data_IF_875249835004
#
_entry.id   IF_875249835004
#
_cell.length_a   1.000
_cell.length_b   1.000
_cell.length_c   1.000
_cell.angle_alpha   90.00
_cell.angle_beta   90.00
_cell.angle_gamma   90.00
#
_symmetry.space_group_name_H-M   'P 1'
#
loop_
_entity.id
_entity.type
_entity.pdbx_description
1 polymer ?
#
# COMPACT_ATOMS: atom_id res chain seq x y z
N UNK A 1 -12.59 0.13 -11.92
CA UNK A 1 -13.39 -0.50 -11.89
C UNK A 1 -13.10 -1.81 -11.67
N UNK A 2 -13.62 -2.08 -10.58
CA UNK A 2 -12.93 -2.93 -9.67
C UNK A 2 -13.61 -4.38 -10.06
N UNK A 3 -11.87 -5.25 -10.17
CA UNK A 3 -12.36 -6.80 -11.20
C UNK A 3 -11.80 -7.65 -9.68
N UNK A 4 -12.20 -8.46 -8.67
CA UNK A 4 -11.67 -9.31 -8.06
C UNK A 4 -11.54 -10.44 -8.31
N UNK A 5 -10.45 -10.85 -8.47
CA UNK A 5 -10.29 -12.65 -8.88
C UNK A 5 -9.16 -13.41 -7.62
N UNK A 6 -9.56 -14.59 -7.08
CA UNK A 6 -8.98 -15.08 -6.19
C UNK A 6 -7.36 -16.04 -7.21
N UNK A 7 -6.91 -16.04 -7.14
CA UNK A 7 -5.92 -17.24 -7.86
C UNK A 7 -5.98 -18.57 -7.53
N UNK A 8 -5.35 -19.54 -7.62
CA UNK A 8 -5.05 -20.50 -7.27
C UNK A 8 -3.98 -21.28 -8.52
N UNK A 9 -2.98 -21.95 -7.56
CA UNK A 9 -1.96 -22.24 -8.77
C UNK A 9 -0.98 -23.51 -8.17
N UNK A 10 -0.97 -24.57 -8.83
CA UNK A 10 -0.36 -25.77 -8.03
C UNK A 10 1.49 -25.34 -8.88
N UNK A 11 2.38 -25.99 -8.09
CA UNK A 11 3.38 -25.71 -8.42
C UNK A 11 4.28 -26.85 -9.12
N UNK A 12 4.64 -27.24 -10.54
CA UNK A 12 4.99 -28.04 -11.27
C UNK A 12 6.56 -27.27 -11.23
N UNK A 13 7.53 -28.45 -9.79
CA UNK A 13 8.70 -28.21 -10.02
C UNK A 13 9.22 -29.33 -11.25
N UNK A 14 10.22 -28.25 -12.03
CA UNK A 14 11.29 -28.86 -12.48
C UNK A 14 12.56 -28.26 -12.12
N UNK A 15 13.68 -29.05 -11.64
CA UNK A 15 14.87 -29.18 -11.30
C UNK A 15 16.26 -28.72 -12.20
N UNK A 16 16.50 -26.94 -12.26
CA UNK A 16 18.09 -27.32 -13.14
C UNK A 16 18.79 -26.24 -12.02
N UNK A 17 19.89 -27.17 -11.73
CA UNK A 17 20.87 -26.60 -11.14
C UNK A 17 22.04 -25.68 -11.54
N UNK A 18 21.75 -24.42 -11.64
CA UNK A 18 23.10 -23.52 -12.36
C UNK A 18 23.65 -22.68 -11.08
N UNK A 19 24.67 -22.82 -10.71
CA UNK A 19 25.47 -21.96 -9.93
C UNK A 19 25.96 -20.51 -10.60
N UNK A 20 25.96 -19.42 -10.03
CA UNK A 20 26.51 -18.21 -10.73
C UNK A 20 26.99 -17.81 -9.71
N UNK A 21 28.14 -16.90 -8.97
CA UNK A 21 28.31 -16.02 -8.51
C UNK A 21 28.22 -14.18 -9.33
N UNK A 22 26.96 -13.64 -8.45
CA UNK A 22 27.25 -12.01 -8.99
C UNK A 22 27.02 -11.24 -7.41
N UNK A 23 28.00 -10.06 -7.48
CA UNK A 23 28.37 -9.50 -6.79
C UNK A 23 27.05 -8.66 -6.11
N UNK A 24 26.36 -8.92 -4.77
CA UNK A 24 25.44 -7.35 -4.45
C UNK A 24 26.03 -6.25 -4.03
N UNK A 25 25.62 -5.57 -5.09
CA UNK A 25 25.68 -4.15 -4.84
C UNK A 25 24.64 -3.70 -3.88
N UNK A 26 24.98 -3.57 -2.60
CA UNK A 26 23.99 -2.81 -0.88
C UNK A 26 24.10 -1.45 -1.44
N UNK A 27 23.10 -0.75 -1.62
CA UNK A 27 22.56 0.34 -1.57
C UNK A 27 22.42 0.45 -0.33
N UNK A 28 23.48 1.54 0.20
CA UNK A 28 23.31 1.92 1.39
C UNK A 28 22.40 3.31 2.06
N UNK A 29 20.81 2.96 2.00
CA UNK A 29 20.42 3.88 2.90
C UNK A 29 20.82 4.48 4.40
N UNK A 30 20.82 5.16 4.55
CA UNK A 30 21.89 5.72 5.26
C UNK A 30 20.61 7.11 6.11
N UNK A 31 20.33 6.32 7.24
CA UNK A 31 19.36 7.10 8.26
C UNK A 31 20.31 7.94 9.67
N UNK A 32 19.71 9.23 9.69
CA UNK A 32 20.62 9.92 10.67
C UNK A 32 19.14 10.62 11.66
N UNK A 33 19.91 10.33 13.09
CA UNK A 33 19.40 10.64 14.40
C UNK A 33 19.63 12.04 14.54
N UNK A 34 18.36 12.95 14.87
CA UNK A 34 19.07 14.27 15.14
C UNK A 34 18.84 14.43 16.85
N UNK A 35 20.55 13.91 17.55
CA UNK A 35 20.43 14.44 18.71
C UNK A 35 21.77 14.71 18.94
N UNK A 36 22.44 15.79 19.77
CA UNK A 36 23.92 16.21 20.72
C UNK A 36 24.54 16.47 19.50
N UNK A 37 24.68 17.34 19.45
CA UNK A 37 26.51 18.35 19.26
C UNK A 37 26.69 19.45 20.10
N UNK A 38 27.01 18.79 21.48
CA UNK A 38 28.00 19.70 22.28
C UNK A 38 29.13 20.50 21.95
N UNK A 39 29.56 21.57 21.98
CA UNK A 39 30.64 22.21 22.31
C UNK A 39 32.01 21.53 21.80
N UNK A 40 32.87 22.71 20.92
CA UNK A 40 34.08 22.60 21.06
C UNK A 40 34.30 24.53 20.76
N UNK A 41 34.91 24.95 22.10
CA UNK A 41 35.57 26.52 21.59
C UNK A 41 36.95 26.44 21.11
N UNK A 42 37.03 27.02 20.16
CA UNK A 42 38.81 27.56 19.80
C UNK A 42 38.69 29.58 20.01
N UNK A 43 39.08 30.10 20.42
CA UNK A 43 39.36 31.65 20.62
C UNK A 43 40.08 31.83 19.10
N UNK A 44 39.53 33.09 18.94
CA UNK A 44 40.91 34.38 18.03
C UNK A 44 39.55 35.23 18.54
N UNK A 45 40.86 36.59 18.63
CA UNK A 45 40.40 37.87 19.04
C UNK A 45 40.48 38.74 18.40
N UNK A 46 39.99 40.02 17.62
CA UNK A 46 40.03 40.64 16.62
C UNK A 46 38.74 41.75 16.98
N UNK A 47 39.03 42.97 17.27
CA UNK A 47 38.18 43.97 17.73
C UNK A 47 37.32 44.60 16.96
N UNK A 48 36.50 44.82 17.78
CA UNK A 48 35.30 45.86 17.47
C UNK A 48 34.81 47.04 16.62
N UNK A 49 33.77 47.14 15.78
CA UNK A 49 33.03 47.80 15.57
C UNK A 49 31.61 48.02 15.29
N UNK A 50 30.80 48.65 15.75
CA UNK A 50 29.41 48.88 15.88
C UNK A 50 28.99 49.35 14.40
N UNK A 51 27.84 48.52 14.31
CA UNK A 51 26.65 49.53 12.74
C UNK A 51 25.49 48.03 12.69
N UNK A 52 24.87 49.04 12.44
CA UNK A 52 23.59 48.38 12.35
C UNK A 52 22.99 47.70 11.40
N UNK A 53 22.35 46.68 11.43
CA UNK A 53 21.24 45.94 10.39
C UNK A 53 21.40 45.73 9.35
N UNK A 54 21.61 43.93 8.92
CA UNK A 54 20.46 43.41 7.88
C UNK A 54 21.06 42.05 7.52
N UNK A 55 20.08 41.41 7.58
CA UNK A 55 20.46 39.87 7.30
C UNK A 55 20.47 39.30 5.84
N UNK A 56 21.51 38.76 5.10
CA UNK A 56 21.09 37.48 4.69
C UNK A 56 20.82 36.05 4.49
N UNK A 57 20.52 35.56 5.47
CA UNK A 57 20.11 34.16 6.01
C UNK A 57 19.64 33.71 4.29
N UNK A 58 19.64 32.58 4.59
CA UNK A 58 19.66 31.48 3.16
C UNK A 58 18.19 31.39 2.56
N UNK A 59 18.12 31.70 1.38
CA UNK A 59 16.65 32.31 0.26
C UNK A 59 16.23 30.84 0.30
N UNK A 60 16.12 29.91 0.99
CA UNK A 60 14.99 29.02 0.66
C UNK A 60 14.59 28.39 2.22
N UNK A 61 14.89 28.64 3.15
CA UNK A 61 13.85 28.09 4.42
C UNK A 61 12.66 27.97 4.48
N UNK A 62 11.70 27.04 4.20
CA UNK A 62 10.36 27.32 3.47
C UNK A 62 9.39 26.69 4.83
N UNK A 63 9.88 27.30 5.84
CA UNK A 63 9.04 27.29 7.44
C UNK A 63 8.30 27.99 7.55
N UNK A 64 8.58 29.17 6.09
CA UNK A 64 7.94 31.02 6.63
C UNK A 64 6.28 31.00 5.84
N UNK A 65 5.59 30.01 5.02
CA UNK A 65 4.65 29.94 4.67
C UNK A 65 3.38 30.35 5.48
N UNK A 66 3.40 31.33 5.82
CA UNK A 66 1.80 31.60 6.58
C UNK A 66 1.23 32.76 6.11
N UNK A 67 0.28 32.85 5.06
CA UNK A 67 -0.89 32.60 4.74
C UNK A 67 -2.09 32.26 3.70
N UNK A 68 -2.70 31.73 3.28
CA UNK A 68 -3.77 31.86 2.37
C UNK A 68 -4.56 30.33 2.50
N UNK A 69 -4.87 30.11 3.86
CA UNK A 69 -5.84 29.58 4.07
C UNK A 69 -6.29 29.71 5.90
N UNK A 70 -7.19 30.31 6.45
CA UNK A 70 -7.52 30.32 7.94
C UNK A 70 -6.71 28.96 8.45
N UNK A 71 -6.13 29.18 9.51
CA UNK A 71 -5.40 28.10 10.13
C UNK A 71 -6.93 27.53 10.78
N UNK A 72 -6.98 26.45 9.83
CA UNK A 72 -8.48 25.92 10.96
C UNK A 72 -7.38 24.77 11.67
N UNK A 73 -7.90 25.27 12.88
CA UNK A 73 -7.43 24.88 14.39
C UNK A 73 -8.18 23.35 14.44
N UNK A 74 -7.16 22.33 14.12
CA UNK A 74 -7.63 21.04 13.98
C UNK A 74 -7.25 20.23 15.08
N UNK A 75 -7.64 21.32 16.32
CA UNK A 75 -7.87 20.92 17.91
C UNK A 75 -9.34 21.59 18.06
N UNK A 76 -10.13 21.83 17.28
CA UNK A 76 -11.18 22.34 17.28
C UNK A 76 -12.11 21.08 17.73
N UNK A 77 -13.08 21.20 18.75
CA UNK A 77 -13.79 20.13 18.90
C UNK A 77 -15.11 20.14 17.93
N UNK A 78 -15.51 21.15 17.69
CA UNK A 78 -16.52 21.50 16.37
C UNK A 78 -15.95 21.42 14.91
N UNK A 79 -15.08 21.52 14.46
CA UNK A 79 -14.61 20.96 13.11
C UNK A 79 -14.02 19.35 13.53
N UNK A 80 -13.43 18.34 14.17
CA UNK A 80 -13.51 17.30 14.39
C UNK A 80 -14.75 16.78 14.09
N UNK A 81 -15.95 17.23 15.01
CA UNK A 81 -17.59 16.53 14.67
C UNK A 81 -17.63 17.24 12.97
N UNK A 82 -17.54 17.82 12.37
CA UNK A 82 -17.95 18.32 11.27
C UNK A 82 -17.32 17.26 10.25
N UNK A 83 -16.19 16.51 10.53
CA UNK A 83 -14.90 16.14 9.75
C UNK A 83 -15.63 14.43 10.11
N UNK A 84 -16.68 13.79 10.96
CA UNK A 84 -16.85 12.48 11.67
C UNK A 84 -18.46 12.28 10.66
N UNK A 85 -18.51 13.55 10.40
CA UNK A 85 -19.86 13.06 9.19
C UNK A 85 -19.94 13.13 7.65
N UNK A 86 -18.95 13.54 6.90
CA UNK A 86 -18.58 13.27 5.80
C UNK A 86 -17.86 12.10 5.21
N UNK A 87 -17.29 10.94 6.02
CA UNK A 87 -17.03 10.04 5.71
C UNK A 87 -18.18 8.76 5.90
N UNK A 88 -19.50 9.22 6.47
CA UNK A 88 -20.39 7.87 6.58
C UNK A 88 -21.62 8.84 5.90
N UNK A 89 -22.13 7.74 5.14
CA UNK A 89 -23.85 8.33 3.90
C UNK A 89 -24.65 7.80 5.67
N UNK A 90 -25.43 9.25 5.95
CA UNK A 90 -26.03 9.09 7.42
C UNK A 90 -25.44 8.97 8.60
N UNK A 91 -25.76 10.24 9.29
CA UNK A 91 -25.39 10.55 10.38
C UNK A 91 -24.77 9.14 11.82
N UNK A 92 -24.18 9.94 12.71
CA UNK A 92 -23.65 8.86 13.44
C UNK A 92 -24.79 8.56 14.56
N UNK A 93 -25.77 9.11 14.71
CA UNK A 93 -27.18 9.21 15.74
C UNK A 93 -28.14 7.71 14.88
N UNK A 94 -27.66 8.04 13.80
CA UNK A 94 -28.66 7.02 12.50
C UNK A 94 -27.85 5.36 12.68
N UNK A 95 -26.38 5.87 12.85
CA UNK A 95 -25.61 4.62 12.63
C UNK A 95 -26.24 3.76 14.31
N UNK A 96 -26.12 4.15 15.13
CA UNK A 96 -26.22 4.17 16.54
C UNK A 96 -27.99 3.35 16.52
N UNK A 97 -28.99 3.85 16.07
CA UNK A 97 -30.25 3.49 16.40
C UNK A 97 -30.41 2.12 15.32
N UNK A 98 -29.46 1.68 13.97
CA UNK A 98 -29.68 0.14 13.75
C UNK A 98 -28.88 -0.69 14.06
N UNK A 99 -27.81 -0.41 15.14
CA UNK A 99 -27.54 -1.48 15.89
C UNK A 99 -28.52 -2.15 17.03
N UNK A 100 -29.18 -0.92 17.68
CA UNK A 100 -30.28 -1.21 18.79
C UNK A 100 -31.24 -1.70 18.04
N UNK A 101 -31.91 -1.97 16.59
CA UNK A 101 -32.98 -2.12 15.78
C UNK A 101 -32.87 -3.69 15.69
N UNK A 102 -31.40 -3.62 15.40
CA UNK A 102 -30.70 -5.54 14.89
C UNK A 102 -30.78 -6.09 16.07
N UNK A 103 -30.01 -5.58 16.98
CA UNK A 103 -30.25 -6.37 18.64
C UNK A 103 -31.66 -7.68 18.24
N UNK A 104 -32.56 -6.26 18.50
CA UNK A 104 -33.85 -6.82 19.00
C UNK A 104 -34.68 -7.66 17.83
N UNK A 105 -34.32 -7.95 16.84
CA UNK A 105 -34.85 -8.10 15.75
C UNK A 105 -34.24 -9.35 14.69
N UNK A 106 -32.78 -9.60 15.53
CA UNK A 106 -32.32 -11.29 15.64
C UNK A 106 -32.42 -12.23 16.71
N UNK A 107 -33.19 -11.90 17.85
CA UNK A 107 -33.50 -12.61 19.07
C UNK A 107 -34.78 -13.87 18.70
N UNK A 108 -35.37 -12.74 17.35
CA UNK A 108 -36.57 -14.13 17.28
C UNK A 108 -36.64 -14.85 16.02
N UNK A 109 -35.28 -15.14 15.73
CA UNK A 109 -34.94 -16.62 14.67
C UNK A 109 -33.83 -17.08 14.61
N UNK A 110 -33.16 -17.06 15.80
CA UNK A 110 -32.07 -18.61 16.13
C UNK A 110 -32.30 -18.69 17.29
N UNK A 111 -33.39 -19.94 17.36
CA UNK A 111 -33.40 -20.97 18.20
C UNK A 111 -32.87 -22.35 17.82
N UNK A 112 -31.36 -22.35 17.61
CA UNK A 112 -30.94 -23.69 17.61
C UNK A 112 -29.28 -23.52 18.05
N UNK A 113 -29.69 -24.17 18.96
CA UNK A 113 -28.52 -24.76 19.66
C UNK A 113 -27.71 -23.98 21.08
N UNK A 114 -27.55 -23.52 22.30
CA UNK A 114 -27.01 -23.61 23.08
C UNK A 114 -25.70 -24.64 22.51
N UNK A 115 -24.46 -23.77 22.56
CA UNK A 115 -22.93 -24.16 23.05
C UNK A 115 -22.05 -23.45 23.42
N UNK A 116 -22.36 -23.21 25.06
CA UNK A 116 -20.81 -22.97 25.83
C UNK A 116 -19.77 -22.95 25.34
N UNK A 117 -19.15 -22.61 24.42
CA UNK A 117 -17.86 -22.93 24.03
C UNK A 117 -17.30 -21.52 22.68
N UNK A 118 -16.59 -20.36 23.53
CA UNK A 118 -15.95 -19.81 22.32
C UNK A 118 -15.75 -20.65 20.75
N UNK A 119 -16.31 -19.82 20.10
CA UNK A 119 -15.75 -20.47 18.86
C UNK A 119 -14.51 -20.48 18.01
N UNK A 120 -14.61 -22.06 17.36
CA UNK A 120 -13.30 -22.49 16.59
C UNK A 120 -12.48 -20.78 16.29
N UNK A 121 -13.13 -19.90 15.54
CA UNK A 121 -12.59 -18.55 15.29
C UNK A 121 -12.20 -17.78 15.94
N UNK A 122 -12.98 -17.47 17.61
CA UNK A 122 -12.51 -16.94 18.50
C UNK A 122 -10.86 -17.47 19.19
N UNK A 123 -10.97 -18.87 19.45
CA UNK A 123 -9.68 -19.35 19.74
C UNK A 123 -8.81 -18.92 18.85
N UNK A 124 -8.97 -18.93 17.54
CA UNK A 124 -7.56 -18.79 17.03
C UNK A 124 -7.46 -17.16 16.56
N UNK A 125 -8.33 -16.15 17.33
CA UNK A 125 -8.26 -14.75 17.41
C UNK A 125 -6.90 -14.79 18.43
N UNK A 126 -7.85 -15.36 19.37
CA UNK A 126 -7.38 -15.34 21.10
C UNK A 126 -5.59 -15.98 21.12
N UNK A 127 -5.58 -16.81 20.41
CA UNK A 127 -4.29 -17.35 19.97
C UNK A 127 -3.26 -16.62 19.13
N UNK A 128 -3.64 -15.49 17.85
CA UNK A 128 -3.21 -14.99 17.37
C UNK A 128 -2.56 -13.77 18.31
N UNK A 129 -3.92 -13.19 19.21
CA UNK A 129 -3.56 -12.27 20.21
C UNK A 129 -2.02 -12.46 21.09
N UNK A 130 -2.50 -13.49 21.60
CA UNK A 130 -1.82 -14.08 22.55
C UNK A 130 0.02 -14.07 21.99
N UNK A 131 0.18 -14.74 21.27
CA UNK A 131 1.07 -14.65 20.21
C UNK A 131 1.77 -12.92 20.33
N UNK A 132 0.82 -12.54 19.55
CA UNK A 132 1.35 -10.97 19.55
C UNK A 132 1.38 -10.18 20.59
N UNK A 133 1.13 -10.41 21.80
CA UNK A 133 1.66 -10.01 23.26
C UNK A 133 2.53 -10.58 23.72
N UNK A 134 3.04 -11.44 23.49
CA UNK A 134 4.05 -12.54 23.93
C UNK A 134 5.48 -12.07 22.99
N UNK A 135 5.33 -11.33 21.54
CA UNK A 135 6.28 -11.07 21.06
C UNK A 135 6.16 -9.28 21.07
N UNK A 136 5.61 -8.60 21.28
CA UNK A 136 5.39 -7.36 22.30
C UNK A 136 6.31 -7.17 23.31
N UNK A 137 5.91 -8.60 24.34
CA UNK A 137 6.59 -8.27 25.41
C UNK A 137 8.16 -8.39 25.18
N UNK A 138 8.38 -9.58 24.48
CA UNK A 138 9.92 -9.71 24.54
C UNK A 138 10.73 -8.53 23.60
N UNK A 139 10.28 -8.39 22.74
CA UNK A 139 10.40 -6.67 21.98
C UNK A 139 10.61 -5.45 23.14
N UNK A 140 9.96 -5.40 23.99
CA UNK A 140 10.01 -4.18 25.12
C UNK A 140 10.88 -4.65 26.09
N UNK A 141 11.64 -5.82 25.59
CA UNK A 141 12.63 -5.67 27.20
C UNK A 141 14.12 -5.52 26.60
N UNK A 142 13.77 -5.26 25.21
CA UNK A 142 14.68 -4.83 24.41
C UNK A 142 15.28 -3.51 24.56
N UNK A 143 16.74 -2.58 24.19
CA UNK A 143 17.12 -1.64 24.08
C UNK A 143 16.68 -0.65 22.15
N UNK A 144 16.30 -0.09 23.03
CA UNK A 144 15.26 1.19 21.86
C UNK A 144 16.51 0.82 20.05
N UNK A 145 18.00 0.71 20.40
CA UNK A 145 18.81 0.58 19.38
C UNK A 145 18.61 -1.23 18.62
N UNK A 146 18.88 -1.78 19.39
CA UNK A 146 18.74 -3.32 19.19
C UNK A 146 17.15 -3.86 18.86
N UNK A 147 16.45 -2.97 19.06
CA UNK A 147 14.76 -2.99 18.61
C UNK A 147 14.65 -2.85 17.43
N UNK A 148 15.07 -1.15 16.79
CA UNK A 148 15.00 -1.08 15.73
C UNK A 148 15.35 -2.21 14.48
N UNK A 149 16.91 -2.41 15.03
CA UNK A 149 17.49 -3.15 13.50
C UNK A 149 17.19 -4.90 13.69
N UNK A 150 16.09 -5.08 14.93
CA UNK A 150 15.17 -6.05 14.67
C UNK A 150 13.93 -6.38 14.36
N UNK A 151 12.77 -5.14 14.43
CA UNK A 151 11.51 -4.85 14.25
C UNK A 151 11.71 -3.95 13.03
N UNK A 152 12.52 -2.74 13.02
CA UNK A 152 12.35 -1.73 12.04
C UNK A 152 11.48 -0.76 12.85
N UNK A 153 11.12 -0.06 11.75
CA UNK A 153 9.98 0.84 12.41
C UNK A 153 8.78 0.58 12.18
N UNK A 154 7.71 0.99 13.57
CA UNK A 154 6.73 0.91 13.95
C UNK A 154 5.44 1.36 13.28
N UNK A 155 4.34 0.91 12.76
CA UNK A 155 3.19 1.69 12.08
C UNK A 155 3.07 2.68 13.08
N UNK A 156 2.47 4.18 12.74
CA UNK A 156 2.32 5.06 13.49
C UNK A 156 3.29 5.83 13.67
N UNK A 157 4.88 5.53 13.28
CA UNK A 157 5.87 6.27 13.62
C UNK A 157 6.03 7.43 12.30
N UNK A 158 6.21 8.72 12.69
CA UNK A 158 6.69 9.66 11.97
C UNK A 158 8.03 9.75 11.03
N UNK A 159 8.25 9.51 10.02
CA UNK A 159 9.81 8.92 9.56
C UNK A 159 9.78 10.45 8.19
N UNK A 160 11.12 10.55 7.97
CA UNK A 160 11.59 11.52 7.14
C UNK A 160 11.96 10.52 6.28
N UNK A 161 12.01 10.45 5.14
CA UNK A 161 12.42 9.43 4.24
C UNK A 161 13.47 9.95 3.08
N UNK A 162 14.89 9.86 2.50
CA UNK A 162 15.38 10.30 1.88
C UNK A 162 15.61 9.43 0.65
N UNK A 163 15.26 10.03 -0.85
CA UNK A 163 15.05 9.47 -1.57
C UNK A 163 16.11 9.66 -2.74
N UNK A 164 17.36 9.10 -3.40
CA UNK A 164 18.27 9.44 -4.22
C UNK A 164 17.42 9.03 -5.51
N UNK A 165 18.19 9.99 -6.90
CA UNK A 165 18.05 9.68 -8.18
C UNK A 165 16.22 9.62 -8.22
N UNK A 166 15.88 10.33 -8.03
CA UNK A 166 14.71 11.06 -8.36
C UNK A 166 14.57 11.78 -9.28
N UNK A 167 13.52 11.44 -10.54
CA UNK A 167 13.24 11.84 -12.07
C UNK A 167 13.70 13.73 -11.91
N UNK A 168 14.19 14.64 -12.54
CA UNK A 168 13.36 15.71 -12.12
C UNK A 168 12.21 16.63 -12.24
N UNK A 169 11.90 15.99 -13.63
CA UNK A 169 10.09 16.01 -13.86
C UNK A 169 9.26 15.63 -12.76
N UNK A 170 9.60 15.08 -11.83
CA UNK A 170 8.91 14.16 -10.52
C UNK A 170 8.57 15.74 -9.65
N UNK A 171 9.70 16.18 -9.35
CA UNK A 171 10.23 17.81 -8.94
C UNK A 171 9.45 18.45 -9.18
N UNK A 172 9.70 18.94 -10.60
CA UNK A 172 9.17 20.26 -11.37
C UNK A 172 7.24 20.00 -11.68
N UNK A 173 6.74 18.42 -11.98
CA UNK A 173 5.55 18.54 -11.63
C UNK A 173 5.07 17.89 -11.19
N UNK A 174 5.41 18.11 -9.45
CA UNK A 174 4.93 17.96 -8.65
C UNK A 174 3.36 18.58 -8.36
N UNK A 175 2.46 18.02 -8.00
CA UNK A 175 0.88 17.96 -7.91
C UNK A 175 0.55 18.02 -6.16
N UNK A 176 0.58 19.30 -5.50
CA UNK A 176 -0.15 18.44 -4.19
C UNK A 176 -1.74 17.71 -3.96
N UNK A 177 -2.14 18.13 -5.20
CA UNK A 177 -3.66 17.23 -4.94
C UNK A 177 -3.37 16.06 -5.34
N UNK A 178 -2.23 15.51 -5.73
CA UNK A 178 -2.02 13.76 -5.98
C UNK A 178 -1.58 13.53 -4.92
N UNK A 179 -1.88 12.42 -4.26
CA UNK A 179 -1.14 11.88 -3.04
C UNK A 179 -0.28 11.01 -3.87
N UNK A 180 1.39 11.05 -3.29
CA UNK A 180 2.27 10.10 -3.22
C UNK A 180 1.81 9.02 -2.06
N UNK A 181 1.93 7.69 -2.99
CA UNK A 181 2.00 6.77 -2.17
C UNK A 181 3.40 5.26 -2.48
N UNK A 182 4.14 5.37 -0.45
CA UNK A 182 5.19 4.41 -0.76
C UNK A 182 4.79 3.66 -0.26
N UNK A 183 5.45 2.04 -0.99
CA UNK A 183 5.01 0.48 -0.48
C UNK A 183 6.22 -0.11 -0.87
N UNK A 184 6.33 -1.05 0.35
CA UNK A 184 7.47 -1.64 0.58
C UNK A 184 7.16 -2.77 -0.46
N UNK A 185 8.58 -3.50 -1.33
CA UNK A 185 8.25 -4.29 -1.82
C UNK A 185 9.02 -5.99 -1.50
N UNK A 186 8.54 -7.11 -1.60
CA UNK A 186 8.78 -8.04 -1.24
C UNK A 186 9.80 -8.93 -2.44
N UNK A 187 10.51 -9.47 -2.05
CA UNK A 187 12.31 -9.75 -2.37
C UNK A 187 11.27 -10.53 -3.73
N UNK A 188 10.37 -11.29 -3.86
CA UNK A 188 10.19 -11.87 -5.13
C UNK A 188 8.97 -10.94 -5.99
N UNK A 189 9.25 -9.77 -5.78
CA UNK A 189 8.05 -8.99 -6.45
C UNK A 189 8.72 -8.23 -7.06
N UNK A 190 10.24 -8.10 -7.02
CA UNK A 190 11.04 -7.48 -8.00
C UNK A 190 11.50 -7.89 -9.73
N UNK A 191 11.91 -9.23 -9.28
CA UNK A 191 11.56 -10.06 -10.09
C UNK A 191 10.78 -9.69 -11.64
N UNK A 192 10.95 -9.85 -12.72
CA UNK A 192 10.10 -10.09 -13.93
C UNK A 192 10.14 -11.18 -14.23
N UNK A 193 8.91 -11.76 -14.97
CA UNK A 193 8.34 -13.01 -15.50
C UNK A 193 7.31 -12.99 -16.46
N UNK A 194 6.74 -14.22 -16.86
CA UNK A 194 5.45 -14.55 -16.95
C UNK A 194 4.73 -14.70 -16.07
N UNK A 195 3.49 -14.53 -15.68
CA UNK A 195 2.80 -14.53 -14.57
C UNK A 195 1.21 -15.14 -15.49
N UNK A 196 0.51 -16.24 -15.12
CA UNK A 196 -0.43 -16.79 -15.26
C UNK A 196 -1.69 -15.78 -14.49
N UNK A 197 -2.69 -15.75 -14.78
CA UNK A 197 -4.03 -14.93 -14.61
C UNK A 197 -4.89 -15.23 -14.41
N UNK A 198 -6.08 -15.17 -13.59
CA UNK A 198 -7.34 -15.58 -13.88
C UNK A 198 -8.38 -14.42 -14.06
N UNK A 199 -8.27 -13.81 -15.13
CA UNK A 199 -9.41 -12.83 -15.81
C UNK A 199 -10.99 -12.93 -16.06
N UNK A 200 -11.58 -11.87 -15.57
CA UNK A 200 -12.93 -12.36 -16.13
C UNK A 200 -13.39 -10.84 -16.57
N UNK A 201 -14.33 -10.99 -17.40
CA UNK A 201 -14.33 -9.60 -17.63
C UNK A 201 -15.04 -8.44 -16.89
N UNK A 202 -15.47 -7.59 -16.40
CA UNK A 202 -16.23 -6.65 -15.87
C UNK A 202 -17.65 -6.66 -16.22
N UNK A 203 -18.43 -6.84 -15.21
CA UNK A 203 -19.95 -7.03 -15.53
C UNK A 203 -20.07 -5.72 -16.56
N UNK A 204 -19.93 -4.51 -16.09
CA UNK A 204 -20.25 -3.39 -17.05
C UNK A 204 -19.08 -2.77 -18.27
N UNK A 205 -18.40 -3.48 -18.58
CA UNK A 205 -17.45 -3.62 -19.84
C UNK A 205 -17.94 -4.04 -20.75
N UNK A 206 -18.74 -2.63 -21.53
CA UNK A 206 -19.37 -3.47 -22.65
C UNK A 206 -18.44 -4.64 -23.91
N UNK A 207 -17.18 -4.38 -23.68
CA UNK A 207 -16.67 -4.67 -25.02
C UNK A 207 -15.84 -6.24 -24.17
N UNK A 208 -15.71 -7.12 -25.28
CA UNK A 208 -14.90 -8.00 -25.26
C UNK A 208 -12.88 -8.00 -25.49
N UNK A 209 -12.23 -8.15 -24.63
CA UNK A 209 -10.69 -8.20 -24.52
C UNK A 209 -10.50 -8.90 -25.67
N UNK A 210 -9.46 -8.23 -26.26
CA UNK A 210 -9.01 -9.03 -27.84
C UNK A 210 -7.71 -9.15 -27.09
N UNK A 211 -6.77 -10.71 -27.72
CA UNK A 211 -5.58 -11.59 -27.25
C UNK A 211 -4.84 -10.24 -27.89
N UNK A 212 -3.84 -9.97 -27.53
CA UNK A 212 -2.62 -9.17 -27.99
C UNK A 212 -2.97 -7.60 -27.98
N UNK A 213 -3.92 -7.23 -27.79
CA UNK A 213 -4.18 -5.92 -27.32
C UNK A 213 -3.84 -4.99 -26.05
N UNK A 214 -2.93 -4.29 -26.12
CA UNK A 214 -2.07 -3.72 -24.84
C UNK A 214 -3.43 -3.12 -23.69
N UNK A 215 -3.15 -3.66 -22.57
CA UNK A 215 -4.13 -3.36 -21.66
C UNK A 215 -3.11 -2.83 -20.16
N UNK A 216 -3.58 -2.21 -19.43
CA UNK A 216 -3.00 -1.47 -18.48
C UNK A 216 -3.46 -2.16 -17.12
N UNK A 217 -2.62 -2.46 -16.14
CA UNK A 217 -2.53 -3.88 -15.88
C UNK A 217 -2.17 -3.10 -13.85
N UNK A 218 -3.14 -3.15 -12.82
CA UNK A 218 -2.70 -2.98 -11.52
C UNK A 218 -2.63 -4.03 -10.70
N UNK A 219 -1.67 -4.27 -10.20
CA UNK A 219 -1.36 -5.38 -9.53
C UNK A 219 0.07 -4.97 -8.28
N UNK A 220 -0.83 -5.08 -7.44
CA UNK A 220 0.00 -4.57 -6.16
C UNK A 220 0.13 -3.12 -5.86
N UNK A 221 1.05 -2.84 -5.72
CA UNK A 221 1.68 -1.41 -5.99
C UNK A 221 2.55 -0.85 -7.69
N UNK A 222 2.08 -1.71 -7.99
CA UNK A 222 2.43 -1.19 -9.64
C UNK A 222 1.21 -1.03 -10.47
N UNK A 223 1.01 -0.31 -11.38
CA UNK A 223 0.50 0.02 -12.62
C UNK A 223 1.43 -0.12 -14.09
N UNK A 224 1.02 -0.81 -15.00
CA UNK A 224 2.11 -0.92 -16.02
C UNK A 224 1.30 -1.52 -17.24
N UNK A 225 1.39 -1.03 -18.21
CA UNK A 225 0.88 -1.46 -19.87
C UNK A 225 1.68 -2.78 -19.85
N UNK A 226 0.74 -3.66 -20.44
CA UNK A 226 1.37 -5.24 -21.20
C UNK A 226 0.21 -5.64 -22.20
N UNK A 227 0.82 -6.82 -22.55
CA UNK A 227 0.08 -7.54 -23.53
C UNK A 227 -0.49 -8.43 -23.50
N UNK A 228 -1.57 -8.78 -22.85
CA UNK A 228 -2.30 -10.58 -22.37
C UNK A 228 -2.63 -11.22 -24.03
N UNK A 229 -2.58 -12.64 -23.91
CA UNK A 229 -2.90 -13.99 -23.91
C UNK A 229 -3.54 -14.75 -23.58
N UNK A 230 -4.86 -14.90 -23.61
CA UNK A 230 -5.86 -15.54 -23.60
C UNK A 230 -6.34 -16.63 -23.49
N UNK A 231 -6.50 -17.85 -22.66
CA UNK A 231 -6.55 -18.73 -22.46
C UNK A 231 -7.80 -19.56 -21.65
N UNK A 232 -7.96 -20.67 -22.64
CA UNK A 232 -9.17 -21.89 -21.34
C UNK A 232 -7.95 -23.07 -21.03
N UNK A 233 -8.76 -23.49 -20.15
CA UNK A 233 -8.21 -24.84 -19.79
C UNK A 233 -9.20 -25.55 -19.87
N UNK A 234 -8.62 -26.32 -20.92
CA UNK A 234 -9.90 -28.03 -21.11
C UNK A 234 -10.26 -28.89 -20.17
N UNK A 235 -11.05 -29.70 -20.14
CA UNK A 235 -11.24 -30.76 -19.19
C UNK A 235 -10.04 -31.59 -19.06
N UNK A 236 -8.92 -31.71 -20.41
CA UNK A 236 -7.94 -32.33 -19.87
C UNK A 236 -6.28 -31.30 -19.47
N UNK A 237 -6.48 -30.58 -19.06
CA UNK A 237 -5.74 -29.96 -18.30
C UNK A 237 -4.43 -28.91 -19.09
N UNK A 238 -5.15 -28.96 -20.45
CA UNK A 238 -4.37 -28.12 -21.37
C UNK A 238 -5.05 -26.40 -21.95
N UNK A 239 -4.03 -25.48 -21.76
CA UNK A 239 -4.47 -24.37 -22.18
C UNK A 239 -4.81 -24.75 -23.92
N UNK A 240 -5.88 -24.21 -24.05
CA UNK A 240 -6.67 -23.64 -25.52
C UNK A 240 -6.41 -22.10 -25.61
N UNK A 241 -5.76 -21.32 -26.55
CA UNK A 241 -5.57 -20.11 -26.79
C UNK A 241 -7.05 -19.47 -27.43
N UNK A 242 -7.25 -18.05 -26.77
CA UNK A 242 -8.36 -17.52 -27.51
C UNK A 242 -8.18 -16.32 -27.83
N UNK A 243 -8.80 -16.49 -29.35
CA UNK A 243 -8.93 -14.77 -29.83
C UNK A 243 -9.20 -13.60 -28.89
N UNK A 244 -10.40 -13.61 -27.83
CA UNK A 244 -11.53 -13.13 -27.40
C UNK A 244 -12.03 -13.29 -25.90
N UNK A 245 -11.49 -12.88 -24.78
CA UNK A 245 -12.24 -13.24 -23.29
C UNK A 245 -13.53 -13.81 -23.45
N UNK A 246 -13.90 -14.65 -22.92
CA UNK A 246 -15.34 -14.90 -22.60
C UNK A 246 -16.01 -13.95 -21.96
N UNK A 247 -17.45 -13.90 -22.38
CA UNK A 247 -18.48 -12.65 -21.82
C UNK A 247 -18.80 -13.19 -20.04
N UNK A 248 -19.34 -14.44 -19.92
CA UNK A 248 -19.33 -14.33 -18.39
C UNK A 248 -18.52 -15.63 -17.72
N UNK A 249 -17.32 -16.02 -18.05
CA UNK A 249 -16.72 -16.86 -18.09
C UNK A 249 -15.17 -16.60 -17.43
N UNK A 250 -14.30 -17.16 -16.69
CA UNK A 250 -13.35 -16.93 -15.96
C UNK A 250 -12.13 -17.40 -17.41
N UNK A 251 -11.40 -16.96 -17.93
CA UNK A 251 -10.05 -16.74 -18.88
C UNK A 251 -8.73 -17.28 -17.99
N UNK A 252 -8.06 -17.56 -17.76
CA UNK A 252 -6.69 -17.49 -18.07
C UNK A 252 -6.03 -16.43 -18.74
N UNK A 253 -5.49 -15.82 -18.22
CA UNK A 253 -4.73 -14.34 -19.19
C UNK A 253 -2.87 -14.95 -18.73
N UNK A 254 -1.83 -14.92 -19.68
CA UNK A 254 -0.48 -15.07 -19.80
C UNK A 254 -0.29 -13.53 -20.37
N UNK A 255 0.68 -13.22 -19.35
CA UNK A 255 1.72 -12.00 -19.85
C UNK A 255 3.14 -11.82 -19.10
N UNK A 256 3.66 -10.62 -19.57
CA UNK A 256 5.28 -10.23 -18.90
C UNK A 256 4.92 -9.08 -17.89
N UNK A 257 5.48 -9.32 -17.17
CA UNK A 257 5.77 -8.39 -16.33
C UNK A 257 5.97 -8.44 -14.51
N UNK A 258 6.06 -7.50 -13.85
CA UNK A 258 6.59 -7.64 -12.93
C UNK A 258 5.61 -8.77 -11.46
N UNK A 259 6.24 -9.71 -10.98
CA UNK A 259 5.81 -10.95 -10.16
C UNK A 259 5.15 -10.48 -9.02
N UNK A 260 3.74 -11.07 -8.68
CA UNK A 260 2.93 -10.27 -7.69
C UNK A 260 2.95 -11.98 -7.07
N UNK A 261 2.44 -11.84 -5.87
CA UNK A 261 2.55 -13.14 -5.13
C UNK A 261 1.56 -14.11 -5.54
N UNK A 262 1.15 -15.34 -5.15
CA UNK A 262 -0.05 -16.11 -5.61
C UNK A 262 -1.01 -15.69 -5.04
N UNK A 263 -2.62 -15.55 -5.45
CA UNK A 263 -3.80 -14.59 -4.78
C UNK A 263 -3.96 -13.50 -4.81
N UNK A 264 -2.73 -12.39 -5.33
CA UNK A 264 -2.69 -11.38 -5.37
C UNK A 264 -4.22 -10.70 -6.38
N UNK A 265 -4.88 -10.05 -6.16
CA UNK A 265 -5.98 -8.90 -6.74
C UNK A 265 -5.34 -8.58 -8.24
N UNK A 266 -6.06 -8.80 -8.93
CA UNK A 266 -5.75 -7.99 -10.49
C UNK A 266 -6.92 -6.98 -10.87
N UNK A 267 -6.38 -5.91 -11.20
CA UNK A 267 -7.27 -4.90 -11.94
C UNK A 267 -6.72 -5.03 -13.66
N UNK A 268 -7.60 -4.73 -14.62
CA UNK A 268 -6.92 -4.15 -15.95
C UNK A 268 -8.26 -3.26 -16.15
N UNK A 269 -7.46 -2.14 -16.96
CA UNK A 269 -7.90 -1.38 -17.56
C UNK A 269 -7.79 -0.79 -19.19
N UNK A 270 -8.69 -0.58 -20.10
CA UNK A 270 -7.95 -0.40 -21.09
C UNK A 270 -7.93 0.94 -21.37
N UNK A 271 -7.92 1.63 -21.16
CA UNK A 271 -7.91 3.37 -21.22
C UNK A 271 -7.90 4.13 -20.23
N UNK A 272 -7.27 5.03 -19.75
CA UNK A 272 -6.65 5.61 -18.66
C UNK A 272 -7.38 7.31 -18.95
N UNK A 273 -8.15 7.87 -19.46
CA UNK A 273 -8.32 9.03 -20.15
C UNK A 273 -9.87 9.01 -19.44
N UNK A 274 -9.61 10.51 -18.83
CA UNK A 274 -10.77 11.37 -18.23
C UNK A 274 -11.71 11.63 -19.75
N UNK A 275 -12.53 10.99 -20.48
CA UNK A 275 -13.32 11.67 -21.13
C UNK A 275 -14.52 11.47 -20.55
N UNK A 276 -14.36 12.61 -19.44
CA UNK A 276 -15.85 13.01 -18.56
C UNK A 276 -16.51 14.37 -19.72
N UNK A 277 -17.24 14.16 -20.42
CA UNK A 277 -17.89 14.91 -21.16
C UNK A 277 -19.32 15.11 -20.69
#
# INVERSE_FOLDING_TARGET
MLISCNLYMGIVHQGLQIRSKTAARRKKVRMMNSSSLKGRETRSVLKLKEGIDDGSVDVEDCSKFIHYASEKDWRSEDLIESIRDLFVTGGWSKAALRDEDNYSKNDAKVSRGQTDGSGYVDKLKEEIELRKQVNMAELNELDDITRIDIEGYRAGTYLRLEVSSVPFETVENFDPTHPILVGGLALGEENVGYMQVRLKRHRWHKEVLKTRDPIIVSMGWRRYQTIPIYAIEDCSGRYRMLKYTPEHMHCVAMFWGPLAPPHTGVVAVQKLSNNQV
#
